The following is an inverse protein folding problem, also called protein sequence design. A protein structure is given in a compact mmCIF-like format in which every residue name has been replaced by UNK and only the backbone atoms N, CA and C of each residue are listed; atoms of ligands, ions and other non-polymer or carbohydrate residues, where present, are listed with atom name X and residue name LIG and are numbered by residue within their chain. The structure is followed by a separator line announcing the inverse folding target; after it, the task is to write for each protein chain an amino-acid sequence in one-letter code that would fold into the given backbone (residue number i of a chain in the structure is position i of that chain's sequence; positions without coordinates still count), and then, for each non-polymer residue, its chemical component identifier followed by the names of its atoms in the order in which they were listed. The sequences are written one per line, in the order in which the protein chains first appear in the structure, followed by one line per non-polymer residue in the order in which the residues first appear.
data_IF_494846566727
#
_entry.id   IF_494846566727
#
_cell.length_a   1.000
_cell.length_b   1.000
_cell.length_c   1.000
_cell.angle_alpha   90.00
_cell.angle_beta   90.00
_cell.angle_gamma   90.00
#
_symmetry.space_group_name_H-M   'P 1'
#
loop_
_entity.id
_entity.type
_entity.pdbx_description
1 polymer ?
#
# COMPACT_ATOMS: atom_id res chain seq x y z
N UNK A 1 16.33 4.26 21.86
CA UNK A 1 16.79 3.90 20.74
C UNK A 1 16.08 1.91 20.64
N UNK A 2 15.36 1.54 20.42
CA UNK A 2 14.98 0.16 20.24
C UNK A 2 16.15 -0.66 19.64
N UNK A 3 16.37 -1.40 20.84
CA UNK A 3 18.02 -2.84 20.03
C UNK A 3 16.83 -3.34 18.96
N UNK A 4 17.69 -3.23 17.97
CA UNK A 4 16.90 -4.21 16.35
C UNK A 4 17.45 -5.90 17.48
N UNK A 5 16.91 -6.90 16.96
CA UNK A 5 17.35 -8.06 17.04
C UNK A 5 18.35 -8.56 16.01
N UNK A 6 19.33 -9.35 16.38
CA UNK A 6 20.49 -9.58 15.25
C UNK A 6 19.45 -10.80 14.35
N UNK A 7 19.13 -10.49 12.45
CA UNK A 7 18.78 -11.60 11.71
C UNK A 7 18.90 -13.16 12.22
N UNK A 8 20.50 -13.24 12.65
CA UNK A 8 20.69 -14.89 13.15
C UNK A 8 20.68 -15.09 14.30
N UNK A 9 19.68 -14.39 15.35
CA UNK A 9 19.20 -15.03 16.49
C UNK A 9 17.90 -15.27 16.18
N UNK A 10 17.19 -14.28 15.26
CA UNK A 10 15.66 -14.51 15.12
C UNK A 10 15.25 -15.62 14.11
N UNK A 11 16.60 -16.46 13.37
CA UNK A 11 16.51 -17.58 12.87
C UNK A 11 16.71 -18.64 13.54
N UNK A 12 17.77 -18.54 14.49
CA UNK A 12 18.00 -19.60 15.42
C UNK A 12 16.69 -20.00 16.37
N UNK A 13 16.02 -18.77 16.72
CA UNK A 13 14.50 -19.21 17.41
C UNK A 13 13.75 -19.80 16.40
N UNK A 14 13.23 -19.54 15.81
CA UNK A 14 12.52 -20.34 14.57
C UNK A 14 12.86 -21.95 13.95
N UNK A 15 14.48 -22.12 14.28
CA UNK A 15 14.71 -23.69 14.07
C UNK A 15 14.50 -24.36 15.16
N UNK A 16 14.50 -23.59 16.92
CA UNK A 16 14.42 -24.35 17.39
C UNK A 16 12.79 -24.44 18.12
N UNK A 17 12.20 -23.21 18.03
CA UNK A 17 10.45 -23.14 18.50
C UNK A 17 9.76 -22.92 17.11
N UNK A 18 9.04 -24.33 16.31
CA UNK A 18 9.06 -24.47 15.07
C UNK A 18 7.23 -24.33 15.19
N UNK A 19 6.79 -24.15 16.34
CA UNK A 19 5.40 -24.45 16.88
C UNK A 19 4.89 -22.74 16.35
N UNK A 20 6.19 -21.22 16.82
CA UNK A 20 5.52 -20.48 16.46
C UNK A 20 5.16 -19.37 15.05
N UNK A 21 3.50 -19.11 15.06
CA UNK A 21 2.73 -18.70 13.76
C UNK A 21 3.11 -17.17 13.62
N UNK A 22 3.88 -16.58 14.28
CA UNK A 22 4.85 -15.37 13.68
C UNK A 22 3.81 -14.64 12.23
N UNK A 23 3.69 -13.10 12.42
CA UNK A 23 3.16 -12.49 11.33
C UNK A 23 4.38 -11.63 11.22
N UNK A 24 5.25 -11.39 10.01
CA UNK A 24 5.81 -10.32 9.48
C UNK A 24 5.61 -9.26 8.35
N UNK A 25 5.57 -8.11 8.49
CA UNK A 25 4.89 -6.69 8.00
C UNK A 25 5.63 -5.86 7.64
N UNK A 26 5.63 -4.68 6.92
CA UNK A 26 6.37 -3.70 5.93
C UNK A 26 6.69 -3.18 7.26
N UNK A 27 5.50 -2.23 8.21
CA UNK A 27 6.15 -1.18 8.67
C UNK A 27 4.98 -1.06 10.32
N UNK A 28 5.08 -0.33 11.24
CA UNK A 28 4.04 -0.03 12.64
C UNK A 28 2.65 0.34 12.09
N UNK A 29 2.23 0.90 10.99
CA UNK A 29 0.85 1.15 10.52
C UNK A 29 0.32 -0.51 10.03
N UNK A 30 0.62 -1.58 9.71
CA UNK A 30 0.07 -2.30 8.96
C UNK A 30 0.46 -3.31 10.53
N UNK A 31 1.19 -3.21 11.08
CA UNK A 31 1.48 -3.99 12.64
C UNK A 31 0.19 -3.79 13.33
N UNK A 32 -0.06 -2.41 13.49
CA UNK A 32 -1.38 -2.15 14.28
C UNK A 32 -2.28 -2.43 13.53
N UNK A 33 -3.15 -3.06 12.30
CA UNK A 33 -4.13 -3.18 11.42
C UNK A 33 -4.25 -4.39 12.02
N UNK A 34 -3.25 -5.22 10.99
CA UNK A 34 -3.02 -7.03 11.68
C UNK A 34 -3.48 -7.42 12.50
N UNK A 35 -2.81 -6.61 13.88
CA UNK A 35 -2.80 -6.83 15.35
C UNK A 35 -4.65 -6.72 15.57
N UNK A 36 -5.29 -5.73 15.49
CA UNK A 36 -6.50 -5.47 15.47
C UNK A 36 -7.57 -6.53 14.82
N UNK A 37 -7.06 -6.67 13.54
CA UNK A 37 -8.02 -7.51 13.20
C UNK A 37 -7.63 -9.44 13.76
N UNK A 38 -6.11 -9.58 13.73
CA UNK A 38 -6.29 -11.10 14.52
C UNK A 38 -7.20 -11.25 15.91
N UNK A 39 -7.21 -9.89 16.57
CA UNK A 39 -8.00 -9.59 17.46
C UNK A 39 -9.02 -10.07 17.52
N UNK A 40 -9.68 -9.55 16.78
CA UNK A 40 -11.57 -9.04 16.13
C UNK A 40 -11.19 -11.04 16.56
N UNK A 41 -10.89 -11.72 15.32
CA UNK A 41 -11.14 -13.18 14.78
C UNK A 41 -10.87 -14.09 16.29
N UNK A 42 -10.01 -13.37 17.23
CA UNK A 42 -9.59 -14.22 17.94
C UNK A 42 -8.27 -15.53 18.12
N UNK A 43 -7.66 -14.90 17.10
CA UNK A 43 -6.64 -15.73 16.63
C UNK A 43 -5.02 -14.94 17.50
N UNK A 44 -4.89 -16.28 18.13
CA UNK A 44 -3.57 -15.83 19.18
C UNK A 44 -1.79 -15.61 17.82
N UNK A 45 -1.57 -15.11 17.53
CA UNK A 45 -0.70 -14.87 16.45
C UNK A 45 0.36 -13.43 16.70
N UNK A 46 1.51 -13.55 16.75
CA UNK A 46 2.02 -12.06 16.92
C UNK A 46 2.40 -11.73 15.61
N UNK A 47 2.40 -10.44 15.44
CA UNK A 47 2.53 -9.16 14.42
C UNK A 47 3.57 -8.37 14.35
N UNK A 48 4.77 -9.03 13.65
CA UNK A 48 6.28 -8.33 14.31
C UNK A 48 6.62 -7.31 12.75
N UNK A 49 6.81 -5.99 13.09
CA UNK A 49 7.34 -5.11 12.02
C UNK A 49 9.02 -5.46 11.41
N UNK A 50 8.75 -5.47 10.24
CA UNK A 50 10.69 -6.47 9.58
C UNK A 50 11.90 -5.50 10.41
N UNK A 51 11.36 -4.06 10.44
CA UNK A 51 12.11 -3.01 10.99
C UNK A 51 13.04 -3.30 12.03
N UNK A 52 12.48 -4.01 12.93
CA UNK A 52 13.19 -4.60 14.28
C UNK A 52 13.64 -5.51 14.33
N UNK A 53 14.38 -5.88 12.59
CA UNK A 53 15.43 -7.03 12.74
C UNK A 53 16.60 -6.76 11.74
N UNK A 54 17.74 -6.41 12.06
CA UNK A 54 18.69 -5.97 11.71
C UNK A 54 19.24 -6.99 10.73
N UNK A 55 19.28 -6.57 9.30
CA UNK A 55 19.75 -6.62 7.86
C UNK A 55 21.35 -6.79 7.66
N UNK A 56 21.84 -6.02 8.51
CA UNK A 56 23.33 -5.38 8.02
C UNK A 56 24.31 -6.20 8.01
N UNK A 57 23.74 -7.47 8.25
CA UNK A 57 25.01 -8.78 8.15
C UNK A 57 25.08 -8.99 6.92
N UNK A 58 23.56 -8.88 5.98
CA UNK A 58 23.91 -8.87 4.66
C UNK A 58 24.19 -7.98 3.70
N UNK A 59 25.53 -8.50 2.51
CA UNK A 59 25.40 -7.26 1.95
C UNK A 59 24.69 -6.20 1.36
N UNK A 60 24.79 -5.26 0.81
CA UNK A 60 23.74 -3.86 0.77
C UNK A 60 22.61 -4.53 -0.58
N UNK A 61 23.45 -5.72 -1.25
CA UNK A 61 22.12 -6.06 -1.64
C UNK A 61 22.49 -7.85 -1.65
N UNK A 62 21.46 -8.37 -0.71
CA UNK A 62 21.47 -9.94 -1.02
C UNK A 62 21.88 -10.55 -2.46
N UNK A 63 21.72 -12.12 -2.28
CA UNK A 63 21.90 -12.82 -3.31
C UNK A 63 20.92 -12.85 -4.36
N UNK A 64 19.59 -11.98 -4.26
CA UNK A 64 18.48 -11.83 -5.11
C UNK A 64 18.71 -10.34 -5.58
N UNK A 65 19.48 -9.71 -5.35
CA UNK A 65 19.62 -8.27 -5.41
C UNK A 65 19.33 -7.32 -5.43
N UNK A 66 18.29 -7.49 -4.26
CA UNK A 66 17.68 -6.72 -3.76
C UNK A 66 17.88 -5.42 -3.00
N UNK A 67 17.41 -3.99 -2.57
CA UNK A 67 17.80 -3.01 -2.08
C UNK A 67 17.59 -3.88 -0.67
N UNK A 68 18.54 -3.57 0.54
CA UNK A 68 18.22 -3.84 2.03
C UNK A 68 17.52 -2.51 3.20
N UNK A 69 17.37 -1.78 2.11
CA UNK A 69 16.89 0.00 2.64
C UNK A 69 15.23 0.01 3.05
N UNK A 70 14.99 -1.10 1.23
CA UNK A 70 13.40 -1.19 1.63
C UNK A 70 12.85 -2.39 2.51
N UNK A 71 11.40 -1.81 3.18
CA UNK A 71 11.17 -2.77 4.14
C UNK A 71 10.50 -4.29 3.29
N UNK A 72 9.73 -3.85 2.33
CA UNK A 72 8.89 -4.66 1.90
C UNK A 72 10.68 -6.07 1.22
N UNK A 73 11.27 -5.32 0.73
CA UNK A 73 12.25 -6.50 0.35
C UNK A 73 12.96 -7.03 1.13
N UNK A 74 13.31 -6.66 2.74
CA UNK A 74 13.67 -7.19 3.59
C UNK A 74 12.45 -8.52 4.04
N UNK A 75 11.57 -8.34 3.85
CA UNK A 75 10.44 -9.27 3.89
C UNK A 75 10.81 -10.13 3.13
N UNK A 76 10.37 -10.21 1.63
CA UNK A 76 10.99 -10.91 0.57
C UNK A 76 12.36 -11.82 1.13
N UNK A 77 13.78 -11.23 1.20
CA UNK A 77 14.35 -11.80 1.58
C UNK A 77 14.26 -12.87 3.04
N UNK A 78 13.39 -12.39 3.96
CA UNK A 78 13.15 -12.89 5.03
C UNK A 78 12.64 -14.57 4.86
N UNK A 79 11.40 -14.18 3.86
CA UNK A 79 10.45 -15.06 3.70
C UNK A 79 11.55 -16.37 2.91
N UNK A 80 12.16 -16.31 2.38
CA UNK A 80 12.96 -17.22 1.33
C UNK A 80 14.07 -17.72 2.28
N UNK A 81 14.47 -16.82 3.71
CA UNK A 81 15.55 -17.55 4.63
C UNK A 81 14.66 -18.39 5.70
N UNK A 82 13.30 -18.10 5.85
CA UNK A 82 12.26 -18.94 6.10
C UNK A 82 11.78 -20.08 5.80
N UNK A 83 11.79 -20.15 3.99
CA UNK A 83 11.40 -21.71 3.66
C UNK A 83 12.52 -22.18 3.28
N UNK A 84 13.61 -21.52 3.36
CA UNK A 84 15.17 -22.80 3.81
C UNK A 84 15.64 -22.98 5.15
N UNK A 85 14.86 -22.69 6.25
CA UNK A 85 14.97 -22.78 7.26
C UNK A 85 13.59 -24.62 7.57
N UNK A 86 12.51 -23.92 6.81
CA UNK A 86 11.71 -24.98 6.76
C UNK A 86 10.35 -25.08 6.14
N UNK A 87 10.19 -25.42 5.29
CA UNK A 87 8.77 -25.24 3.98
C UNK A 87 7.82 -25.38 4.80
N UNK A 88 7.44 -25.93 5.57
CA UNK A 88 6.15 -25.85 6.58
C UNK A 88 6.74 -25.06 7.97
N UNK A 89 7.62 -24.00 7.72
CA UNK A 89 7.26 -23.21 9.11
C UNK A 89 6.09 -22.18 9.05
N UNK A 90 4.98 -22.24 10.20
CA UNK A 90 3.70 -21.79 10.02
C UNK A 90 4.12 -20.23 10.15
N UNK A 91 5.21 -19.52 9.90
CA UNK A 91 5.53 -17.64 9.91
C UNK A 91 5.06 -17.43 8.72
N UNK A 92 4.85 -16.35 8.85
CA UNK A 92 4.21 -15.77 7.54
C UNK A 92 5.19 -14.27 7.16
N UNK A 93 4.86 -13.86 5.97
CA UNK A 93 5.73 -12.60 5.75
C UNK A 93 4.51 -11.78 5.00
N UNK A 94 4.14 -10.30 5.11
CA UNK A 94 3.22 -10.20 4.31
C UNK A 94 3.77 -8.31 3.93
N UNK A 95 3.46 -8.68 2.65
CA UNK A 95 3.92 -7.66 1.66
C UNK A 95 2.63 -6.92 1.07
N UNK A 96 2.74 -5.33 0.49
CA UNK A 96 2.23 -4.76 -0.23
C UNK A 96 2.51 -5.53 -2.20
N UNK A 97 1.49 -6.05 -2.63
CA UNK A 97 1.36 -6.15 -3.93
C UNK A 97 2.15 -5.29 -5.16
N UNK A 98 2.04 -4.05 -4.57
CA UNK A 98 2.50 -2.75 -5.18
C UNK A 98 2.30 -2.95 -6.85
N UNK A 99 3.57 -3.40 -7.42
CA UNK A 99 3.37 -3.37 -9.28
C UNK A 99 3.90 -4.70 -9.28
N UNK A 100 3.48 -5.85 -8.38
CA UNK A 100 4.43 -7.42 -9.22
C UNK A 100 3.45 -8.15 -9.87
N UNK A 101 2.15 -7.53 -10.30
CA UNK A 101 1.92 -7.98 -11.88
C UNK A 101 2.46 -7.57 -12.75
N UNK A 102 2.97 -6.64 -12.67
CA UNK A 102 3.91 -5.93 -14.38
C UNK A 102 5.61 -6.01 -13.97
N UNK A 103 6.19 -6.11 -12.76
CA UNK A 103 7.60 -6.06 -12.43
C UNK A 103 7.92 -7.96 -12.58
N UNK A 104 7.08 -8.49 -12.29
CA UNK A 104 7.23 -9.75 -11.98
C UNK A 104 7.84 -10.01 -10.31
N UNK A 105 7.45 -11.27 -9.66
CA UNK A 105 7.10 -11.58 -8.32
C UNK A 105 8.19 -12.78 -7.73
N UNK A 106 8.20 -13.03 -6.69
CA UNK A 106 9.04 -13.63 -5.93
C UNK A 106 7.95 -14.45 -5.12
N UNK A 107 7.42 -15.65 -5.25
CA UNK A 107 6.41 -16.57 -4.76
C UNK A 107 6.72 -17.28 -3.83
N UNK A 108 6.92 -17.82 -2.56
CA UNK A 108 6.90 -18.84 -1.73
C UNK A 108 5.75 -18.91 -0.65
N UNK A 109 5.60 -19.94 0.31
CA UNK A 109 5.09 -20.44 0.71
C UNK A 109 4.78 -19.13 2.28
N UNK A 110 5.71 -19.06 2.70
CA UNK A 110 6.12 -17.68 3.89
C UNK A 110 5.92 -16.38 3.53
N UNK A 111 5.20 -15.99 2.12
CA UNK A 111 5.03 -14.72 1.78
C UNK A 111 3.48 -14.66 1.11
N UNK A 112 3.04 -13.87 2.05
CA UNK A 112 1.73 -13.22 1.54
C UNK A 112 1.86 -11.98 0.99
N UNK A 113 0.73 -11.87 -0.21
CA UNK A 113 0.89 -10.32 -0.49
C UNK A 113 -0.93 -10.04 -0.21
N UNK A 114 -0.75 -8.36 -0.40
CA UNK A 114 -2.19 -8.23 -0.47
C UNK A 114 -2.99 -8.43 -1.64
N UNK A 115 -4.39 -8.63 -1.66
CA UNK A 115 -5.20 -9.38 -2.97
C UNK A 115 -5.05 -7.42 -3.80
N UNK A 116 -4.78 -6.60 -3.41
CA UNK A 116 -4.99 -5.75 -4.60
C UNK A 116 -3.58 -5.10 -4.17
N UNK A 117 -3.80 -3.86 -5.12
CA UNK A 117 -2.38 -3.08 -4.97
C UNK A 117 -1.35 -2.88 -3.26
N UNK A 118 -1.95 -2.45 -2.52
CA UNK A 118 -1.85 -2.34 -0.96
C UNK A 118 -2.68 -2.11 -0.22
N UNK A 119 -2.30 -2.23 1.61
CA UNK A 119 -3.47 -2.26 2.04
C UNK A 119 -4.54 -1.39 2.66
N UNK A 120 -4.34 -0.30 2.47
CA UNK A 120 -4.94 1.12 2.30
C UNK A 120 -6.61 0.53 1.24
N UNK A 121 -6.15 -0.47 -0.14
CA UNK A 121 -7.21 -0.86 -1.00
C UNK A 121 -8.11 -1.07 -0.49
N UNK A 122 -7.94 -1.93 0.97
CA UNK A 122 -9.04 -2.59 1.43
C UNK A 122 -10.14 -1.53 2.29
N UNK A 123 -9.73 -0.57 1.98
CA UNK A 123 -10.70 0.38 2.75
C UNK A 123 -11.01 1.72 1.49
N UNK A 124 -10.68 1.50 0.66
CA UNK A 124 -11.70 2.02 -1.04
C UNK A 124 -12.33 1.29 -1.15
N UNK A 125 -13.60 1.78 -0.70
CA UNK A 125 -15.20 0.88 -0.61
C UNK A 125 -15.66 1.94 -0.02
N UNK A 126 -17.33 1.84 -0.71
CA UNK A 126 -18.54 2.43 -0.04
C UNK A 126 -18.92 2.51 1.22
N UNK A 127 -18.99 1.32 2.00
CA UNK A 127 -19.41 1.14 3.18
C UNK A 127 -18.22 2.16 4.02
N UNK A 128 -17.44 1.61 4.04
CA UNK A 128 -15.94 1.93 4.78
C UNK A 128 -15.90 4.04 4.65
N UNK A 129 -15.79 4.59 3.23
CA UNK A 129 -15.94 5.53 3.08
C UNK A 129 -17.47 6.74 3.67
N UNK A 130 -18.38 5.22 3.45
CA UNK A 130 -19.55 6.35 3.97
C UNK A 130 -19.70 5.89 5.33
N UNK A 131 -19.25 5.58 5.81
CA UNK A 131 -19.12 5.28 8.06
C UNK A 131 -18.25 5.87 8.23
N UNK A 132 -17.00 6.61 7.94
CA UNK A 132 -16.17 7.90 7.88
C UNK A 132 -16.88 9.03 7.54
N UNK A 133 -17.53 9.45 6.14
CA UNK A 133 -18.23 10.81 6.58
C UNK A 133 -19.38 10.97 7.13
N UNK A 134 -20.36 9.60 7.33
CA UNK A 134 -21.24 9.99 8.20
C UNK A 134 -20.82 10.21 10.16
N UNK A 135 -19.87 9.32 10.14
CA UNK A 135 -19.51 9.20 12.06
C UNK A 135 -18.22 10.50 12.42
N UNK A 136 -17.15 10.33 11.32
CA UNK A 136 -15.98 11.05 11.53
C UNK A 136 -16.14 12.77 11.12
N UNK A 137 -16.43 13.34 10.00
CA UNK A 137 -16.66 14.26 9.66
C UNK A 137 -17.95 15.01 10.13
N UNK A 138 -19.13 14.07 9.61
CA UNK A 138 -20.92 14.23 9.64
C UNK A 138 -21.35 15.02 8.38
N UNK A 139 -22.71 14.82 8.50
CA UNK A 139 -23.21 16.05 7.22
C UNK A 139 -22.37 16.14 6.00
N UNK A 140 -21.68 15.57 5.35
CA UNK A 140 -20.96 15.79 4.62
C UNK A 140 -21.56 15.44 3.10
N UNK A 141 -21.23 16.92 2.20
CA UNK A 141 -22.73 17.44 1.60
C UNK A 141 -22.77 16.51 0.18
N UNK A 142 -21.73 15.95 -0.22
CA UNK A 142 -21.54 14.93 -1.48
C UNK A 142 -21.67 13.33 -1.11
N UNK A 143 -22.00 12.88 -2.09
CA UNK A 143 -22.61 11.23 -1.43
C UNK A 143 -21.05 10.40 -2.04
N UNK A 144 -21.23 9.19 -1.13
CA UNK A 144 -20.03 8.34 -1.46
C UNK A 144 -19.46 7.74 -2.62
N UNK A 145 -20.80 7.56 -3.53
CA UNK A 145 -20.46 6.82 -5.28
C UNK A 145 -19.81 7.91 -6.08
N UNK A 146 -19.82 9.28 -5.86
CA UNK A 146 -19.36 10.14 -6.34
C UNK A 146 -17.79 10.42 -5.99
N UNK A 147 -18.09 10.53 -4.62
CA UNK A 147 -16.21 10.72 -4.07
C UNK A 147 -15.55 9.82 -4.58
N UNK A 148 -15.76 8.14 -4.14
CA UNK A 148 -15.42 6.90 -5.15
C UNK A 148 -14.79 7.49 -6.32
N UNK A 149 -15.98 7.61 -7.43
CA UNK A 149 -16.00 8.25 -8.54
C UNK A 149 -14.82 9.37 -9.16
N UNK A 150 -14.74 10.54 -8.20
CA UNK A 150 -13.88 11.39 -8.35
C UNK A 150 -12.27 10.72 -7.72
N UNK A 151 -12.07 10.23 -6.66
CA UNK A 151 -11.27 10.20 -6.80
C UNK A 151 -10.85 9.44 -7.40
N UNK A 152 -10.83 8.36 -7.90
CA UNK A 152 -10.87 6.78 -9.10
C UNK A 152 -10.20 7.83 -10.32
N UNK A 153 -10.63 8.66 -10.74
CA UNK A 153 -10.27 9.99 -11.66
C UNK A 153 -8.53 10.58 -11.70
N UNK A 154 -8.55 10.40 -10.25
CA UNK A 154 -6.85 10.82 -9.72
C UNK A 154 -6.06 9.81 -9.33
N UNK A 155 -6.48 8.51 -8.95
CA UNK A 155 -5.20 7.45 -8.34
C UNK A 155 -5.05 7.08 -9.45
N UNK A 156 -5.34 6.19 -10.28
CA UNK A 156 -5.12 5.45 -11.86
C UNK A 156 -4.26 5.90 -12.78
N UNK A 157 -4.62 7.52 -12.85
CA UNK A 157 -3.42 8.16 -13.97
C UNK A 157 -2.42 8.12 -12.87
N UNK A 158 -2.43 8.51 -11.32
CA UNK A 158 -0.93 8.60 -10.73
C UNK A 158 -0.27 7.43 -10.93
N UNK A 159 -0.98 6.17 -10.34
CA UNK A 159 -0.20 4.75 -10.39
C UNK A 159 0.32 3.83 -11.19
N UNK A 160 -0.21 4.59 -12.85
CA UNK A 160 0.55 4.39 -14.04
C UNK A 160 1.29 5.14 -13.96
N UNK A 161 1.70 6.58 -13.91
CA UNK A 161 3.05 7.17 -13.72
C UNK A 161 3.92 6.63 -12.68
N UNK A 162 3.62 6.23 -11.34
CA UNK A 162 4.71 5.36 -10.84
C UNK A 162 5.34 3.95 -11.54
N UNK A 163 3.84 3.41 -11.68
CA UNK A 163 4.12 2.23 -12.31
C UNK A 163 5.05 2.49 -13.73
N UNK A 164 5.54 3.66 -14.62
CA UNK A 164 5.96 4.01 -15.36
C UNK A 164 7.37 4.61 -14.97
N UNK A 165 7.39 4.98 -14.46
CA UNK A 165 8.72 5.54 -13.19
C UNK A 165 9.11 3.80 -12.97
N UNK A 166 8.63 2.76 -11.89
CA UNK A 166 9.47 1.84 -11.70
C UNK A 166 10.00 1.04 -13.04
N UNK A 167 9.67 1.10 -14.25
CA UNK A 167 10.17 0.30 -15.33
C UNK A 167 10.98 0.84 -15.63
N UNK A 168 11.06 2.27 -16.15
CA UNK A 168 11.81 2.64 -17.15
C UNK A 168 12.61 3.80 -16.28
N UNK A 169 12.34 4.41 -15.17
CA UNK A 169 13.08 5.76 -14.53
C UNK A 169 12.93 5.87 -13.59
N UNK A 170 13.62 4.42 -12.89
CA UNK A 170 13.73 4.28 -11.63
C UNK A 170 14.21 5.82 -10.39
N UNK A 171 15.16 6.03 -11.55
CA UNK A 171 15.59 7.41 -10.28
C UNK A 171 15.01 8.84 -10.43
N UNK A 172 13.49 8.79 -10.84
CA UNK A 172 12.73 10.09 -11.39
C UNK A 172 12.23 10.23 -10.20
N UNK A 173 12.08 11.36 -10.11
CA UNK A 173 11.04 11.89 -8.75
C UNK A 173 9.33 12.10 -9.15
N UNK A 174 8.45 11.64 -8.41
CA UNK A 174 7.53 12.04 -8.83
C UNK A 174 6.76 13.48 -7.96
N UNK A 175 5.82 13.93 -9.01
CA UNK A 175 5.21 15.41 -8.99
C UNK A 175 3.83 15.15 -7.57
N UNK A 176 3.84 15.94 -6.89
CA UNK A 176 3.12 16.36 -5.68
C UNK A 176 1.48 16.99 -6.27
N UNK A 177 0.92 15.77 -5.94
CA UNK A 177 -0.57 16.24 -6.19
C UNK A 177 -1.08 17.43 -5.75
N UNK A 178 -1.40 17.96 -4.68
CA UNK A 178 -1.81 19.27 -4.07
C UNK A 178 -1.75 20.55 -5.38
N UNK A 179 -0.94 20.49 -5.93
CA UNK A 179 -0.30 21.40 -6.50
C UNK A 179 -1.38 21.79 -8.36
N UNK A 180 -2.04 20.20 -8.60
CA UNK A 180 -2.53 19.89 -9.68
C UNK A 180 -3.89 19.27 -9.63
N UNK A 181 -4.42 19.40 -8.36
CA UNK A 181 -5.72 19.13 -7.84
C UNK A 181 -6.99 19.66 -7.72
N UNK A 182 -7.64 20.59 -8.20
CA UNK A 182 -8.72 21.28 -8.02
C UNK A 182 -9.92 20.82 -7.95
N UNK A 183 -10.71 21.33 -6.60
CA UNK A 183 -12.06 20.21 -6.39
C UNK A 183 -12.84 21.70 -6.18
N UNK A 184 -14.02 21.51 -7.27
CA UNK A 184 -15.23 22.35 -6.55
C UNK A 184 -15.93 22.30 -5.65
N UNK A 185 -15.72 23.21 -4.33
CA UNK A 185 -16.64 22.68 -3.56
C UNK A 185 -18.08 22.55 -3.37
N UNK A 186 -18.69 22.75 -4.34
CA UNK A 186 -20.17 22.97 -4.17
C UNK A 186 -20.54 21.74 -5.10
N UNK A 187 -19.66 21.62 -5.71
CA UNK A 187 -19.73 19.80 -6.65
C UNK A 187 -19.34 18.47 -6.28
N UNK A 188 -18.73 19.20 -5.71
CA UNK A 188 -17.49 17.75 -5.45
C UNK A 188 -16.82 17.20 -6.63
N UNK A 189 -16.78 18.06 -7.78
CA UNK A 189 -16.22 17.12 -8.56
C UNK A 189 -14.33 18.13 -8.94
N UNK A 190 -13.68 17.09 -8.89
CA UNK A 190 -12.25 16.82 -9.25
C UNK A 190 -11.85 16.95 -10.81
N UNK A 191 -11.32 18.64 -10.98
CA UNK A 191 -10.86 18.63 -12.10
C UNK A 191 -9.24 18.47 -12.03
N UNK A 192 -9.17 17.24 -12.85
CA UNK A 192 -7.69 16.84 -12.68
C UNK A 192 -7.26 16.79 -14.33
N UNK A 193 -6.41 17.07 -14.48
CA UNK A 193 -5.70 17.32 -15.87
C UNK A 193 -4.40 16.15 -16.01
N UNK A 194 -4.87 15.14 -16.82
CA UNK A 194 -3.49 13.66 -16.78
C UNK A 194 -2.70 14.46 -17.64
N UNK A 195 -2.89 14.60 -18.90
CA UNK A 195 -2.17 14.92 -19.83
C UNK A 195 -1.26 16.22 -19.07
N UNK A 196 -1.30 17.46 -18.58
CA UNK A 196 -0.78 18.48 -17.71
C UNK A 196 0.26 17.67 -16.78
N UNK A 197 -0.40 16.99 -16.00
CA UNK A 197 0.37 15.82 -14.80
C UNK A 197 1.59 14.99 -15.21
N UNK A 198 1.05 14.50 -16.13
CA UNK A 198 2.37 13.65 -17.10
C UNK A 198 3.07 14.81 -17.61
N UNK A 199 3.10 15.69 -18.32
CA UNK A 199 4.21 16.33 -18.98
C UNK A 199 5.05 17.29 -18.09
N UNK A 200 4.22 17.38 -16.46
CA UNK A 200 5.19 17.96 -15.32
C UNK A 200 5.92 16.81 -14.92
N UNK A 201 5.39 15.86 -15.10
CA UNK A 201 6.71 14.78 -14.42
C UNK A 201 7.56 15.01 -15.51
N UNK A 202 7.52 14.54 -17.14
CA UNK A 202 8.38 14.60 -17.83
C UNK A 202 9.52 16.20 -17.51
N UNK A 203 8.97 17.41 -17.32
CA UNK A 203 9.98 17.89 -17.51
C UNK A 203 10.49 18.40 -16.33
N UNK A 204 9.86 18.19 -15.23
CA UNK A 204 10.94 18.10 -13.34
C UNK A 204 11.75 17.33 -13.62
N UNK A 205 11.77 15.77 -14.39
CA UNK A 205 12.99 15.11 -14.80
C UNK A 205 13.74 15.28 -15.74
N UNK A 206 13.43 16.12 -16.28
CA UNK A 206 14.40 16.45 -17.92
C UNK A 206 14.28 15.47 -18.91
N UNK A 207 12.96 14.59 -19.26
CA UNK A 207 12.83 13.70 -19.59
C UNK A 207 12.12 14.35 -21.27
N UNK A 208 12.04 15.71 -21.31
CA UNK A 208 11.39 16.29 -22.73
C UNK A 208 11.64 15.37 -23.76
N UNK A 209 13.31 14.88 -23.89
CA UNK A 209 13.40 14.01 -25.61
C UNK A 209 12.84 13.11 -25.53
N UNK A 210 12.28 12.36 -24.36
CA UNK A 210 12.02 10.62 -24.40
C UNK A 210 9.84 11.33 -24.48
N UNK A 211 9.80 12.45 -24.71
CA UNK A 211 8.14 12.70 -24.21
C UNK A 211 7.33 11.80 -24.38
N UNK A 212 7.52 12.03 -26.35
CA UNK A 212 6.43 10.79 -27.26
C UNK A 212 6.31 9.71 -26.55
N UNK A 213 7.72 8.68 -26.55
CA UNK A 213 7.77 7.63 -26.25
C UNK A 213 6.99 7.26 -24.55
N UNK A 214 7.37 8.06 -23.68
CA UNK A 214 6.81 8.47 -22.33
C UNK A 214 5.28 8.16 -22.48
N UNK A 215 4.70 9.00 -22.95
CA UNK A 215 3.27 9.51 -23.70
C UNK A 215 2.91 7.83 -24.14
N UNK A 216 3.45 7.41 -24.53
CA UNK A 216 2.59 6.44 -25.58
C UNK A 216 2.93 4.96 -24.49
N UNK A 217 4.16 5.13 -24.10
CA UNK A 217 3.90 4.11 -22.82
C UNK A 217 2.78 3.88 -21.56
N UNK A 218 2.65 5.21 -21.21
CA UNK A 218 2.14 5.63 -20.04
C UNK A 218 0.17 5.39 -20.66
N UNK A 219 0.17 5.50 -21.96
CA UNK A 219 -1.50 5.60 -22.56
C UNK A 219 -1.51 3.40 -22.61
N UNK A 220 -0.48 2.93 -22.87
CA UNK A 220 -0.24 1.84 -23.29
C UNK A 220 -0.53 0.98 -21.31
N UNK A 221 -0.01 1.73 -20.33
CA UNK A 221 -0.21 0.85 -19.14
C UNK A 221 -1.26 1.34 -19.11
N UNK A 222 -2.39 2.35 -19.17
CA UNK A 222 -3.21 2.87 -18.32
C UNK A 222 -4.71 2.54 -19.16
N UNK A 223 -4.61 1.68 -20.31
CA UNK A 223 -5.32 1.06 -21.01
C UNK A 223 -5.44 -0.80 -21.04
N UNK A 224 -4.02 -0.94 -20.15
CA UNK A 224 -4.07 -2.15 -19.57
C UNK A 224 -4.91 -2.53 -18.10
N UNK A 225 -5.02 -1.82 -17.26
CA UNK A 225 -5.72 -1.42 -16.34
C UNK A 225 -7.54 -2.15 -16.25
N UNK A 226 -7.68 -2.96 -15.72
CA UNK A 226 -9.49 -3.09 -15.51
C UNK A 226 -10.04 -2.21 -14.77
N UNK A 227 -11.17 -2.56 -14.58
CA UNK A 227 -12.55 -1.47 -13.40
C UNK A 227 -12.12 -1.38 -12.31
N UNK A 228 -11.62 -2.89 -11.28
CA UNK A 228 -11.32 -2.37 -10.35
C UNK A 228 -10.06 -1.59 -9.76
N UNK A 229 -10.13 -0.34 -9.68
CA UNK A 229 -9.33 0.82 -9.20
C UNK A 229 -8.47 0.34 -8.00
N UNK A 230 -9.09 -0.92 -6.87
CA UNK A 230 -8.24 -0.81 -5.83
C UNK A 230 -6.63 -1.99 -6.51
N UNK A 231 -6.58 -2.20 -7.23
CA UNK A 231 -5.47 -2.88 -8.36
C UNK A 231 -4.52 -1.40 -8.65
N UNK A 232 -5.04 -0.41 -8.59
CA UNK A 232 -4.33 0.57 -9.84
C UNK A 232 -4.31 1.81 -8.73
N UNK A 233 -4.30 1.91 -7.48
CA UNK A 233 -3.98 2.50 -6.79
C UNK A 233 -2.78 2.21 -5.44
N UNK A 234 -2.13 3.67 -4.90
CA UNK A 234 -0.83 3.59 -3.99
C UNK A 234 -1.60 4.51 -2.60
N UNK A 235 -1.59 3.61 -1.61
CA UNK A 235 -2.03 4.00 -0.36
C UNK A 235 -2.00 5.25 0.05
N UNK A 236 -0.88 5.63 0.14
CA UNK A 236 -0.76 6.94 0.41
C UNK A 236 -1.26 7.92 -0.70
N UNK A 237 -1.04 8.09 -1.58
CA UNK A 237 -1.87 8.51 -2.92
C UNK A 237 -3.70 9.10 -2.78
N UNK A 238 -3.93 7.50 -2.19
CA UNK A 238 -5.24 7.50 -1.72
C UNK A 238 -5.38 8.72 -0.23
N UNK A 239 -4.94 8.32 0.89
CA UNK A 239 -5.28 9.14 1.83
C UNK A 239 -4.75 10.43 1.44
N UNK A 240 -3.60 10.85 0.69
CA UNK A 240 -3.79 12.56 0.53
C UNK A 240 -4.79 13.01 -0.38
N UNK A 241 -4.90 11.92 -1.33
CA UNK A 241 -6.28 12.79 -1.84
C UNK A 241 -7.62 12.69 -1.51
N UNK A 242 -8.08 12.12 -0.72
CA UNK A 242 -9.15 12.22 0.04
C UNK A 242 -9.08 12.70 1.52
N UNK A 243 -7.84 13.23 1.92
CA UNK A 243 -7.96 14.09 2.87
C UNK A 243 -7.90 15.85 1.81
N UNK A 244 -7.28 15.54 1.33
CA UNK A 244 -7.29 17.20 0.51
C UNK A 244 -8.96 17.08 -0.27
N UNK A 245 -9.62 16.09 -0.89
CA UNK A 245 -10.76 15.95 -0.72
C UNK A 245 -11.79 16.85 0.12
N UNK A 246 -11.60 15.98 1.21
CA UNK A 246 -12.82 16.27 2.24
C UNK A 246 -12.54 17.29 2.61
N UNK A 247 -11.18 18.09 3.33
CA UNK A 247 -10.67 19.82 3.50
C UNK A 247 -11.48 20.01 3.18
N UNK A 248 -10.99 20.22 1.43
CA UNK A 248 -11.79 21.33 0.57
C UNK A 248 -13.33 21.36 0.38
N UNK A 249 -14.06 20.80 0.73
CA UNK A 249 -15.73 20.40 0.89
C UNK A 249 -16.19 21.12 2.04
N UNK A 250 -15.89 20.71 3.28
CA UNK A 250 -16.09 20.81 4.59
C UNK A 250 -15.33 21.73 5.61
N UNK A 251 -13.75 21.90 4.84
CA UNK A 251 -12.88 22.53 6.00
C UNK A 251 -12.82 21.96 7.31
N UNK A 252 -12.65 20.75 7.53
CA UNK A 252 -12.07 19.76 8.73
C UNK A 252 -10.88 19.97 9.54
N UNK A 253 -10.93 21.48 9.94
CA UNK A 253 -9.83 21.77 10.44
C UNK A 253 -8.95 21.15 11.54
N UNK A 254 -9.89 19.94 12.39
CA UNK A 254 -9.69 19.14 13.53
C UNK A 254 -8.57 18.10 12.75
N UNK A 255 -8.60 17.60 11.62
CA UNK A 255 -8.41 16.62 11.01
C UNK A 255 -7.01 16.96 10.45
N UNK A 256 -5.93 15.61 10.68
CA UNK A 256 -5.00 15.93 9.68
C UNK A 256 -4.72 14.58 9.11
N UNK A 257 -3.92 14.62 8.19
CA UNK A 257 -4.16 13.05 7.22
C UNK A 257 -2.97 12.32 8.14
N UNK A 258 -2.37 12.14 8.68
CA UNK A 258 -1.81 11.18 9.63
C UNK A 258 -3.12 10.17 9.86
N UNK A 259 -3.89 10.71 10.40
CA UNK A 259 -5.23 10.71 11.31
C UNK A 259 -6.23 9.90 10.42
N UNK A 260 -6.16 10.47 8.90
CA UNK A 260 -7.64 9.82 8.04
C UNK A 260 -7.57 8.54 8.07
N UNK A 261 -5.77 7.60 8.04
CA UNK A 261 -5.62 6.45 7.71
C UNK A 261 -6.28 5.42 8.78
N UNK A 262 -5.89 5.94 9.85
CA UNK A 262 -5.82 5.70 11.00
C UNK A 262 -7.69 5.50 11.36
N UNK A 263 -8.11 6.66 10.90
CA UNK A 263 -9.85 6.59 10.95
C UNK A 263 -10.25 5.36 10.19
N UNK A 264 -9.78 5.61 9.11
CA UNK A 264 -10.24 4.73 8.02
C UNK A 264 -10.03 3.06 8.59
N UNK A 265 -8.87 2.73 9.23
CA UNK A 265 -8.35 1.88 9.50
C UNK A 265 -9.88 0.95 10.65
N UNK A 266 -10.54 1.99 11.66
CA UNK A 266 -11.45 1.37 12.68
C UNK A 266 -12.56 1.58 11.98
N UNK A 267 -12.83 2.15 10.86
CA UNK A 267 -14.00 2.26 10.25
C UNK A 267 -14.61 0.72 9.31
N UNK A 268 -13.31 0.26 8.75
CA UNK A 268 -13.50 -1.08 8.08
C UNK A 268 -13.88 -2.07 9.01
N UNK A 269 -15.15 -2.92 8.58
CA UNK A 269 -15.42 -3.90 9.57
C UNK A 269 -14.80 -4.90 9.03
N UNK A 270 -14.14 -5.93 10.89
CA UNK A 270 -13.11 -7.06 10.59
C UNK A 270 -13.61 -8.74 9.53
N UNK A 271 -15.14 -8.72 9.76
CA UNK A 271 -15.60 -9.64 9.16
C UNK A 271 -15.61 -8.84 7.29
N UNK A 272 -15.77 -8.30 7.14
CA UNK A 272 -15.60 -7.88 5.27
C UNK A 272 -14.24 -8.24 4.64
N UNK A 273 -13.30 -8.10 5.77
CA UNK A 273 -11.85 -8.41 5.51
C UNK A 273 -12.16 -10.02 5.09
N UNK A 274 -12.94 -10.92 5.89
CA UNK A 274 -12.56 -12.41 5.82
C UNK A 274 -13.37 -13.05 4.49
N UNK A 275 -13.15 -12.13 3.43
CA UNK A 275 -13.52 -12.80 1.86
C UNK A 275 -12.67 -12.21 1.29
N UNK A 276 -11.49 -11.63 1.36
CA UNK A 276 -10.24 -11.85 0.66
C UNK A 276 -9.02 -12.75 1.31
N UNK A 277 -8.67 -13.33 0.04
CA UNK A 277 -7.62 -14.22 0.08
C UNK A 277 -6.77 -14.10 1.10
N UNK A 278 -5.44 -13.18 1.08
CA UNK A 278 -4.86 -12.86 2.15
C UNK A 278 -5.56 -13.19 3.44
N UNK A 279 -6.66 -12.47 3.96
CA UNK A 279 -7.27 -12.53 5.12
C UNK A 279 -7.44 -14.16 5.49
N UNK A 280 -7.66 -14.81 4.64
CA UNK A 280 -8.26 -16.32 4.55
C UNK A 280 -6.42 -17.22 4.35
N UNK A 281 -5.99 -16.72 4.48
CA UNK A 281 -4.59 -17.27 4.59
C UNK A 281 -3.78 -16.79 5.93
N UNK A 282 -3.82 -15.60 5.96
CA UNK A 282 -3.72 -15.22 7.52
C UNK A 282 -4.54 -16.42 9.11
N UNK A 283 -5.53 -16.54 8.56
CA UNK A 283 -6.64 -17.06 9.84
C UNK A 283 -6.08 -18.68 9.43
N UNK A 284 -5.57 -19.59 8.09
CA UNK A 284 -5.16 -20.74 8.12
C UNK A 284 -3.74 -20.76 9.06
N UNK A 285 -4.09 -22.28 10.26
CA UNK A 285 -3.07 -22.68 10.98
C UNK A 285 -1.38 -23.11 10.25
#
# INVERSE_FOLDING_TARGET
MEVKKKLKEVIALYKLEKTLTDIFVEGPSDKVFFQNYLKTQKKDRTVIPIEIIDFTELAKKDNLGLDMKSNRNKLIVFSEILKNISPTIKIRCIIDKDFDDYLGSISNNQLLRTDFSCLESYLFCKDVVEKFLDIAVGNFPITTDKIIDELSKVLKPIFAIRLLKEINFKGAKLIKIDGNLNIDKKTGDINFNEEEYLNKFINSNNLVKNSKVITEKYREIINSFTLDIRNYMQGHDFITIFYLYINKIKNTKNFKEDQIDKILFLTVESTSLNSFELFKNILTD
#
